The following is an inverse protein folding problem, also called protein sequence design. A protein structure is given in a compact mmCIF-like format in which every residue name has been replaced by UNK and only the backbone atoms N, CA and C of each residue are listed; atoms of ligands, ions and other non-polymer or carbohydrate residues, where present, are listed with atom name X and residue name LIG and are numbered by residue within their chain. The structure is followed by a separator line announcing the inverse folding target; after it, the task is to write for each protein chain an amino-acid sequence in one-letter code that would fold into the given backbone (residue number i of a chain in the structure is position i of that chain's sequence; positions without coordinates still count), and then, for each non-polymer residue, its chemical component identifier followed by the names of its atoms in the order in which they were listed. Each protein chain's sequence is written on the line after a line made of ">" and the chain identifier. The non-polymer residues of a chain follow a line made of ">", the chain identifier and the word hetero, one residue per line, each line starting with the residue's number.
data_IF_005596113963
#
_entry.id   IF_005596113963
#
_cell.length_a   1.000
_cell.length_b   1.000
_cell.length_c   1.000
_cell.angle_alpha   90.00
_cell.angle_beta   90.00
_cell.angle_gamma   90.00
#
_symmetry.space_group_name_H-M   'P 1'
#
loop_
_entity.id
_entity.type
_entity.pdbx_description
1 polymer ?
#
# COMPACT_ATOMS: atom_id res chain seq x y z
N UNK A 1 1.69 -7.10 -6.53
CA UNK A 1 2.41 -5.98 -6.33
C UNK A 1 1.65 -4.99 -5.10
N UNK A 2 1.81 -5.01 -3.69
CA UNK A 2 1.16 -4.57 -2.87
C UNK A 2 2.62 -3.96 -2.18
N UNK A 3 1.86 -2.32 -1.70
CA UNK A 3 2.39 -1.44 -1.10
C UNK A 3 1.70 -1.19 0.39
N UNK A 4 1.95 -1.14 1.84
CA UNK A 4 1.44 -1.38 2.58
C UNK A 4 1.73 0.06 3.16
N UNK A 5 0.86 0.67 3.92
CA UNK A 5 1.63 2.04 4.19
C UNK A 5 0.91 2.49 5.71
N UNK A 6 1.67 2.56 6.82
CA UNK A 6 1.01 2.53 7.95
C UNK A 6 0.92 4.11 8.35
N UNK A 7 0.15 4.26 9.35
CA UNK A 7 -0.38 5.39 10.08
C UNK A 7 -0.41 6.64 9.02
N UNK A 8 -1.13 6.18 7.80
CA UNK A 8 -1.27 7.73 6.91
C UNK A 8 -2.17 7.48 6.03
N UNK A 9 -2.49 8.70 5.56
CA UNK A 9 -3.39 8.48 4.84
C UNK A 9 -3.35 8.48 3.05
N UNK A 10 -4.06 8.84 2.29
CA UNK A 10 -4.12 9.96 1.16
C UNK A 10 -4.12 11.51 1.43
N UNK A 11 -5.36 11.43 2.40
CA UNK A 11 -5.19 13.09 3.57
C UNK A 11 -3.84 13.16 3.80
N UNK A 12 -3.14 12.89 4.60
CA UNK A 12 -1.75 12.66 5.06
C UNK A 12 -0.59 13.53 3.68
N UNK A 13 -0.67 12.66 3.01
CA UNK A 13 0.03 12.29 1.85
C UNK A 13 -0.04 14.06 1.28
N UNK A 14 -1.19 13.89 0.99
CA UNK A 14 -1.76 15.22 0.05
C UNK A 14 -1.32 16.40 0.79
N UNK A 15 -1.11 16.79 1.80
CA UNK A 15 -0.92 17.53 2.88
C UNK A 15 0.58 17.99 3.53
N UNK A 16 1.36 16.45 3.12
CA UNK A 16 2.35 16.43 3.39
C UNK A 16 2.74 15.65 5.27
N UNK A 17 1.92 15.36 5.98
CA UNK A 17 1.49 15.19 7.33
C UNK A 17 2.46 13.77 7.80
N UNK A 18 3.61 13.38 7.23
CA UNK A 18 4.27 12.24 7.44
C UNK A 18 5.63 12.25 7.88
N UNK A 19 6.49 11.90 8.22
CA UNK A 19 7.46 11.50 8.89
C UNK A 19 8.47 11.66 8.22
N UNK A 20 8.81 11.63 6.85
CA UNK A 20 9.59 11.85 5.83
C UNK A 20 9.68 12.72 5.31
N UNK A 21 11.01 13.62 5.14
CA UNK A 21 11.67 14.32 4.62
C UNK A 21 11.13 14.73 3.14
N UNK A 22 10.82 13.92 2.52
CA UNK A 22 10.36 13.76 1.05
C UNK A 22 9.44 14.74 0.77
N UNK A 23 9.76 15.78 -0.08
CA UNK A 23 8.74 16.41 -0.75
C UNK A 23 7.36 15.72 -1.18
N UNK A 24 5.92 16.40 -0.75
CA UNK A 24 4.55 15.67 -1.28
C UNK A 24 5.10 15.59 -2.48
N UNK A 25 4.72 16.40 -3.27
CA UNK A 25 4.71 16.06 -4.61
C UNK A 25 5.28 14.98 -5.47
N UNK A 26 7.03 14.92 -4.89
CA UNK A 26 7.36 13.66 -5.14
C UNK A 26 7.30 12.25 -5.13
N UNK A 27 6.65 12.53 -3.53
CA UNK A 27 6.11 11.03 -3.38
C UNK A 27 4.91 10.83 -3.66
N UNK A 28 4.09 11.69 -3.84
CA UNK A 28 2.79 11.52 -4.59
C UNK A 28 2.80 11.35 -6.03
N UNK A 29 4.02 11.70 -6.78
CA UNK A 29 3.81 11.06 -7.89
C UNK A 29 4.65 9.45 -7.93
N UNK A 30 5.60 9.54 -7.30
CA UNK A 30 6.29 7.89 -7.32
C UNK A 30 5.15 7.22 -7.11
N UNK A 31 4.07 7.39 -5.97
CA UNK A 31 3.49 6.52 -5.66
C UNK A 31 2.30 6.16 -6.97
N UNK A 32 1.79 7.47 -7.57
CA UNK A 32 0.85 7.11 -8.50
C UNK A 32 1.42 6.47 -9.99
N UNK A 33 2.61 6.83 -10.05
CA UNK A 33 3.43 5.99 -11.28
C UNK A 33 3.48 4.81 -10.89
N UNK A 34 3.77 4.41 -9.73
CA UNK A 34 4.18 3.38 -9.61
C UNK A 34 2.84 2.13 -9.52
N UNK A 35 1.66 2.53 -9.26
CA UNK A 35 0.58 2.17 -9.35
C UNK A 35 0.40 1.98 -10.91
N UNK A 36 0.85 2.64 -11.69
CA UNK A 36 -0.10 2.63 -13.16
C UNK A 36 1.01 1.74 -13.77
N UNK A 37 2.49 1.98 -13.77
CA UNK A 37 3.82 1.39 -14.16
C UNK A 37 4.12 -0.12 -14.18
N UNK A 38 3.43 -0.64 -12.66
CA UNK A 38 3.65 -1.93 -12.10
C UNK A 38 2.82 -2.53 -11.35
N UNK A 39 1.28 -2.04 -11.80
CA UNK A 39 0.18 -2.41 -11.54
C UNK A 39 0.14 -2.89 -9.55
N UNK A 40 1.16 -1.62 -8.62
CA UNK A 40 0.75 -1.95 -7.29
C UNK A 40 -0.02 -1.61 -6.90
N UNK A 41 -1.00 -2.11 -5.68
CA UNK A 41 -2.07 -1.98 -4.91
C UNK A 41 -1.43 -1.04 -3.72
N UNK A 42 -1.95 -0.06 -3.43
CA UNK A 42 -1.51 0.81 -2.29
C UNK A 42 -2.67 0.37 -1.74
N UNK A 43 -2.23 0.51 -0.15
CA UNK A 43 -3.13 -0.24 0.99
C UNK A 43 -2.45 0.73 2.39
N UNK A 44 -3.38 1.34 2.91
CA UNK A 44 -3.22 2.53 4.20
C UNK A 44 -3.88 1.53 5.09
N UNK A 45 -3.07 0.72 6.60
CA UNK A 45 -3.42 0.73 7.60
C UNK A 45 -3.16 1.19 8.87
N UNK A 46 -2.92 0.51 9.70
CA UNK A 46 -2.70 1.35 11.29
C UNK A 46 -1.68 0.03 11.39
N UNK A 47 -0.79 0.21 12.71
CA UNK A 47 0.33 -1.04 12.35
C UNK A 47 0.11 -2.29 13.12
N UNK A 48 -1.40 -2.12 13.82
CA UNK A 48 -2.08 -2.96 14.54
C UNK A 48 -2.49 -3.69 13.70
N UNK A 49 -3.41 -3.70 12.50
CA UNK A 49 -3.28 -3.75 11.00
C UNK A 49 -2.85 -4.60 10.19
N UNK A 50 -1.41 -4.42 9.98
CA UNK A 50 -0.77 -4.87 9.02
C UNK A 50 -0.75 -6.25 8.73
N UNK A 51 -0.13 -7.02 10.26
CA UNK A 51 -0.44 -8.49 10.44
C UNK A 51 -1.77 -9.04 9.95
N UNK A 52 -2.58 -8.35 10.33
CA UNK A 52 -4.15 -9.44 9.50
C UNK A 52 -4.24 -9.42 7.84
N UNK A 53 -3.33 -7.72 7.51
CA UNK A 53 -4.09 -7.59 6.51
C UNK A 53 -3.09 -8.71 5.26
N UNK A 54 -1.78 -9.10 5.68
CA UNK A 54 -1.12 -9.91 5.08
C UNK A 54 -1.27 -10.61 5.34
N UNK A 55 -1.71 -11.42 6.01
CA UNK A 55 -2.32 -12.81 6.74
C UNK A 55 -3.19 -13.38 5.42
N UNK A 56 -4.41 -11.98 5.11
CA UNK A 56 -5.97 -11.99 4.56
C UNK A 56 -5.30 -12.04 3.58
N UNK A 57 -4.47 -11.58 3.00
CA UNK A 57 -3.49 -11.97 1.22
C UNK A 57 -3.38 -12.61 1.09
N UNK A 58 -2.75 -13.46 1.84
CA UNK A 58 -1.90 -14.95 1.47
C UNK A 58 -2.90 -15.74 1.83
N UNK A 59 -3.60 -15.73 2.65
CA UNK A 59 -5.21 -16.80 2.32
C UNK A 59 -5.78 -16.84 1.46
N UNK A 60 -6.18 -15.73 0.94
CA UNK A 60 -7.04 -15.52 -0.25
C UNK A 60 -6.25 -15.79 -1.79
N UNK A 61 -4.54 -15.39 -1.54
CA UNK A 61 -3.94 -15.96 -2.72
C UNK A 61 -3.18 -17.62 -2.97
N UNK A 62 -3.61 -18.47 -1.65
CA UNK A 62 -3.18 -19.52 -1.61
C UNK A 62 -4.84 -20.13 -2.04
N UNK A 63 -5.86 -20.22 -2.30
CA UNK A 63 -7.06 -19.96 -2.31
C UNK A 63 -6.87 -19.95 -3.91
N UNK A 64 -6.51 -18.75 -4.52
CA UNK A 64 -6.73 -18.74 -5.85
C UNK A 64 -5.53 -19.80 -6.55
N UNK A 65 -4.62 -20.14 -5.72
CA UNK A 65 -3.78 -21.00 -6.53
C UNK A 65 -4.40 -22.28 -6.74
N UNK A 66 -4.57 -23.17 -5.70
CA UNK A 66 -5.31 -24.38 -5.29
C UNK A 66 -6.46 -24.74 -6.26
N UNK A 67 -7.37 -23.27 -6.26
CA UNK A 67 -8.45 -23.07 -7.61
C UNK A 67 -8.27 -23.08 -9.29
N UNK A 68 -6.86 -22.09 -9.50
CA UNK A 68 -6.95 -22.20 -10.81
C UNK A 68 -5.45 -22.50 -11.40
N UNK A 69 -4.81 -22.90 -10.11
CA UNK A 69 -3.19 -23.07 -10.54
C UNK A 69 -3.06 -24.42 -10.54
#
# INVERSE_FOLDING_TARGET
>A
VYLIIEDATWTDIFLGNYRSKFPTKSLLGSLLSWMVRFNVTVIFCKPEETARIIHGLFLYYARERLLYG
#
